data_IF_045714925919
#
_entry.id   IF_045714925919
#
_cell.length_a   1.000
_cell.length_b   1.000
_cell.length_c   1.000
_cell.angle_alpha   90.00
_cell.angle_beta   90.00
_cell.angle_gamma   90.00
#
_symmetry.space_group_name_H-M   'P 1'
#
loop_
_entity.id
_entity.type
_entity.pdbx_description
1 polymer ?
#
# COMPACT_ATOMS: atom_id res chain seq x y z
N UNK A 1 -11.20 -9.42 29.73
CA UNK A 1 -12.02 -10.31 29.38
C UNK A 1 -11.16 -11.05 27.52
N UNK A 2 -11.10 -12.63 27.55
CA UNK A 2 -10.60 -13.15 26.21
C UNK A 2 -12.05 -13.17 25.70
N UNK A 3 -11.44 -12.39 23.92
CA UNK A 3 -12.97 -12.73 23.52
C UNK A 3 -12.65 -13.87 22.41
N UNK A 4 -11.91 -15.05 22.58
CA UNK A 4 -12.14 -15.95 22.38
C UNK A 4 -12.62 -16.44 22.90
N UNK A 5 -12.09 -16.72 24.38
CA UNK A 5 -13.26 -18.43 25.53
C UNK A 5 -14.11 -17.37 25.33
N UNK A 6 -15.31 -16.15 25.18
CA UNK A 6 -16.32 -15.97 25.12
C UNK A 6 -17.35 -16.22 23.96
N UNK A 7 -16.44 -16.42 22.86
CA UNK A 7 -16.90 -16.87 21.28
C UNK A 7 -17.33 -18.55 21.64
N UNK A 8 -16.19 -19.17 22.71
CA UNK A 8 -16.14 -20.56 22.58
C UNK A 8 -17.62 -20.69 23.62
N UNK A 9 -17.55 -20.07 24.71
CA UNK A 9 -18.55 -20.06 26.04
C UNK A 9 -19.92 -19.64 25.31
N UNK A 10 -20.06 -18.58 24.36
CA UNK A 10 -21.17 -18.95 23.49
C UNK A 10 -21.93 -20.06 22.99
N UNK A 11 -20.62 -20.58 21.85
CA UNK A 11 -21.06 -21.67 21.37
C UNK A 11 -21.40 -22.95 21.90
N UNK A 12 -20.79 -23.64 22.91
CA UNK A 12 -20.92 -24.39 23.80
C UNK A 12 -22.17 -24.19 24.47
N UNK A 13 -22.83 -22.72 24.56
CA UNK A 13 -24.22 -22.40 25.46
C UNK A 13 -25.59 -23.20 25.23
N UNK A 14 -26.76 -23.26 25.16
CA UNK A 14 -27.93 -23.38 25.01
C UNK A 14 -28.44 -22.17 23.84
N UNK A 15 -27.82 -21.13 23.93
CA UNK A 15 -28.29 -20.32 22.91
C UNK A 15 -28.47 -20.80 21.51
N UNK A 16 -29.87 -20.80 20.94
CA UNK A 16 -30.13 -21.03 19.60
C UNK A 16 -29.88 -20.19 18.42
N UNK A 17 -29.48 -18.80 18.48
CA UNK A 17 -29.66 -17.95 17.64
C UNK A 17 -27.43 -17.80 17.18
N UNK A 18 -27.73 -17.60 16.18
CA UNK A 18 -26.30 -18.12 15.86
C UNK A 18 -25.28 -16.85 16.05
N UNK A 19 -24.28 -16.73 16.51
CA UNK A 19 -23.39 -15.66 16.55
C UNK A 19 -22.84 -15.13 15.36
N UNK A 20 -22.95 -14.16 15.98
CA UNK A 20 -22.41 -13.38 13.86
C UNK A 20 -20.61 -12.65 14.66
N UNK A 21 -20.42 -12.04 15.87
CA UNK A 21 -19.14 -11.67 15.97
C UNK A 21 -19.10 -11.33 17.54
N UNK A 22 -17.73 -11.37 17.79
CA UNK A 22 -17.68 -10.50 19.49
C UNK A 22 -16.61 -9.34 19.07
N UNK A 23 -16.76 -8.57 18.96
CA UNK A 23 -15.55 -6.89 19.38
C UNK A 23 -15.34 -6.43 20.58
N UNK A 24 -14.15 -6.02 21.11
CA UNK A 24 -13.97 -5.20 22.25
C UNK A 24 -13.34 -4.18 21.71
N UNK A 25 -13.48 -2.91 21.89
CA UNK A 25 -13.17 -1.82 22.39
C UNK A 25 -12.75 -1.32 23.46
N UNK A 26 -11.42 -1.21 23.46
CA UNK A 26 -11.69 -0.55 24.92
C UNK A 26 -11.70 -1.57 25.65
N UNK A 27 -12.39 -1.03 26.97
CA UNK A 27 -13.44 -1.65 28.18
C UNK A 27 -14.43 -2.43 28.09
N UNK A 28 -15.03 -1.91 26.21
CA UNK A 28 -16.45 -2.17 25.94
C UNK A 28 -16.05 -3.58 25.05
N UNK A 29 -17.04 -4.26 25.73
CA UNK A 29 -17.56 -5.57 24.74
C UNK A 29 -18.84 -5.82 24.58
N UNK A 30 -18.79 -6.13 22.57
CA UNK A 30 -20.16 -5.60 22.04
C UNK A 30 -20.30 -7.20 21.28
N UNK A 31 -20.90 -8.06 21.57
CA UNK A 31 -21.48 -9.26 20.71
C UNK A 31 -22.86 -9.09 20.01
N UNK A 32 -22.35 -9.49 18.82
CA UNK A 32 -23.43 -9.43 17.48
C UNK A 32 -24.01 -10.93 17.48
N UNK A 33 -25.53 -10.59 17.65
CA UNK A 33 -26.13 -12.20 16.69
C UNK A 33 -26.96 -12.12 15.27
N UNK A 34 -26.68 -12.99 14.75
CA UNK A 34 -27.42 -12.77 13.69
C UNK A 34 -29.11 -12.87 13.38
N UNK A 35 -29.64 -12.89 14.69
CA UNK A 35 -30.68 -12.42 14.32
C UNK A 35 -31.29 -12.25 16.21
N UNK A 36 -32.49 -11.66 16.11
CA UNK A 36 -32.95 -11.12 17.25
C UNK A 36 -32.87 -12.15 18.60
N UNK A 37 -32.25 -12.25 19.84
CA UNK A 37 -32.31 -13.78 20.43
C UNK A 37 -33.56 -13.48 21.05
N UNK A 38 -34.09 -14.66 21.18
CA UNK A 38 -35.40 -15.41 22.27
C UNK A 38 -35.28 -14.90 23.56
N UNK A 39 -36.46 -14.83 24.64
CA UNK A 39 -36.46 -14.91 25.51
C UNK A 39 -35.24 -15.62 26.61
N UNK A 40 -35.39 -17.28 26.00
CA UNK A 40 -34.55 -18.06 26.56
C UNK A 40 -33.46 -17.73 26.44
N UNK A 41 -33.07 -17.28 25.13
CA UNK A 41 -31.37 -17.07 24.87
C UNK A 41 -30.82 -15.74 25.30
N UNK A 42 -31.82 -14.59 25.57
CA UNK A 42 -31.43 -13.79 26.73
C UNK A 42 -31.15 -13.88 28.04
N UNK A 43 -32.15 -14.86 28.52
CA UNK A 43 -31.93 -15.60 29.87
C UNK A 43 -30.56 -16.47 30.26
N UNK A 44 -30.30 -17.17 29.02
CA UNK A 44 -29.32 -17.73 29.12
C UNK A 44 -27.85 -16.67 28.93
N UNK A 45 -27.63 -15.82 28.28
CA UNK A 45 -26.80 -14.90 28.04
C UNK A 45 -26.78 -13.86 28.93
N UNK A 46 -27.53 -13.78 29.75
CA UNK A 46 -28.05 -12.34 31.14
C UNK A 46 -27.97 -12.88 32.39
N UNK A 47 -28.03 -14.54 32.42
CA UNK A 47 -28.47 -14.97 33.39
C UNK A 47 -29.97 -14.97 33.41
N UNK A 48 -30.31 -15.57 35.30
CA UNK A 48 -31.76 -15.32 35.96
C UNK A 48 -31.50 -14.32 36.91
N UNK A 49 -32.31 -13.15 36.56
CA UNK A 49 -32.55 -11.88 38.08
C UNK A 49 -32.70 -12.61 39.00
N UNK A 50 -32.67 -13.55 39.97
CA UNK A 50 -32.46 -14.61 40.92
C UNK A 50 -31.14 -14.58 41.18
N UNK A 51 -30.61 -15.20 40.46
CA UNK A 51 -28.40 -15.09 40.56
C UNK A 51 -28.06 -14.54 39.86
N UNK A 52 -27.70 -13.15 39.64
CA UNK A 52 -27.26 -12.18 38.50
C UNK A 52 -25.17 -13.01 38.19
N UNK A 53 -25.03 -13.67 38.83
CA UNK A 53 -23.66 -14.86 38.59
C UNK A 53 -23.96 -15.97 37.98
N UNK A 54 -24.97 -16.25 37.36
CA UNK A 54 -25.23 -17.58 36.34
C UNK A 54 -25.41 -17.37 35.07
N UNK A 55 -25.51 -16.42 34.09
CA UNK A 55 -24.76 -16.18 32.67
C UNK A 55 -23.49 -15.52 32.46
N UNK A 56 -23.28 -16.01 31.60
CA UNK A 56 -22.15 -15.72 30.26
C UNK A 56 -21.47 -14.31 30.66
N UNK A 57 -22.43 -12.81 30.95
CA UNK A 57 -22.25 -11.85 31.10
C UNK A 57 -23.23 -10.89 32.26
N UNK A 58 -22.29 -10.57 33.34
CA UNK A 58 -22.82 -10.35 34.42
C UNK A 58 -23.41 -9.08 34.87
N UNK A 59 -23.51 -8.16 33.48
CA UNK A 59 -24.20 -7.10 33.61
C UNK A 59 -24.44 -7.29 32.43
N UNK A 60 -25.92 -6.73 31.89
CA UNK A 60 -26.09 -6.06 30.23
C UNK A 60 -26.90 -4.99 30.72
N UNK A 61 -26.69 -3.97 29.72
CA UNK A 61 -27.64 -2.60 29.52
C UNK A 61 -29.25 -3.33 28.87
N UNK A 62 -29.90 -3.63 29.22
CA UNK A 62 -31.25 -3.93 28.65
C UNK A 62 -32.21 -3.37 27.60
N UNK A 63 -31.13 -1.80 27.79
CA UNK A 63 -31.85 -1.32 27.28
C UNK A 63 -32.12 -1.53 25.61
N UNK A 64 -33.54 -1.34 24.73
CA UNK A 64 -33.50 -1.42 23.21
C UNK A 64 -32.80 -0.78 22.79
N UNK A 65 -31.80 -0.58 22.42
CA UNK A 65 -31.05 0.83 21.33
C UNK A 65 -31.52 0.26 19.74
N UNK A 66 -32.89 1.01 19.84
CA UNK A 66 -33.49 1.63 18.72
C UNK A 66 -31.98 1.91 17.58
N UNK A 67 -31.08 1.23 16.76
CA UNK A 67 -30.65 1.17 15.69
C UNK A 67 -31.35 1.82 15.06
N UNK A 68 -31.34 3.26 15.15
CA UNK A 68 -32.23 3.80 13.97
C UNK A 68 -31.00 4.43 12.47
N UNK A 69 -31.17 2.34 12.14
CA UNK A 69 -30.22 2.95 11.12
C UNK A 69 -30.82 3.38 10.05
N UNK A 70 -29.76 5.09 9.93
CA UNK A 70 -29.92 5.84 8.92
C UNK A 70 -29.31 5.15 7.95
N UNK A 71 -29.83 4.52 7.00
CA UNK A 71 -29.71 3.94 6.02
C UNK A 71 -29.41 5.20 5.13
N UNK A 72 -27.62 5.50 5.12
CA UNK A 72 -27.47 6.99 4.11
C UNK A 72 -27.43 5.51 3.11
N UNK A 73 -28.63 5.99 2.30
CA UNK A 73 -28.47 5.28 0.84
C UNK A 73 -27.55 6.38 -0.02
N UNK A 74 -26.43 6.22 0.25
CA UNK A 74 -25.55 6.54 -0.34
C UNK A 74 -25.63 5.91 -2.04
N UNK A 75 -26.13 6.53 -3.08
CA UNK A 75 -26.61 5.99 -4.27
C UNK A 75 -24.99 5.54 -4.68
N UNK A 76 -24.53 4.40 -5.24
CA UNK A 76 -23.32 3.77 -5.75
C UNK A 76 -23.04 4.11 -6.83
N UNK A 77 -22.95 5.13 -7.17
CA UNK A 77 -22.43 6.00 -8.92
C UNK A 77 -21.78 4.59 -9.66
N UNK A 78 -22.31 3.40 -10.14
CA UNK A 78 -21.43 3.02 -11.08
C UNK A 78 -20.59 3.66 -12.08
N UNK A 79 -19.78 3.13 -12.82
CA UNK A 79 -18.23 3.83 -13.60
C UNK A 79 -19.99 4.22 -14.67
N UNK A 80 -19.01 5.56 -14.85
CA UNK A 80 -19.48 6.24 -16.23
C UNK A 80 -19.19 5.97 -17.76
N UNK A 81 -18.60 4.91 -17.66
CA UNK A 81 -17.69 4.59 -18.42
C UNK A 81 -17.84 2.62 -18.45
N UNK A 82 -18.85 1.76 -19.29
CA UNK A 82 -18.85 0.48 -18.82
C UNK A 82 -17.52 -0.19 -19.25
N UNK A 83 -16.77 -0.73 -18.29
CA UNK A 83 -15.69 -1.53 -18.86
C UNK A 83 -16.91 -3.02 -18.90
N UNK A 84 -17.98 -3.50 -19.71
CA UNK A 84 -18.53 -4.32 -19.95
C UNK A 84 -18.59 -5.49 -18.52
N UNK A 85 -17.94 -5.17 -17.47
CA UNK A 85 -17.69 -5.69 -16.38
C UNK A 85 -16.69 -7.44 -16.98
N UNK A 86 -16.04 -6.80 -17.41
CA UNK A 86 -14.56 -8.00 -17.79
C UNK A 86 -13.54 -7.97 -17.08
N UNK A 87 -12.90 -8.21 -16.19
CA UNK A 87 -13.00 -8.37 -14.79
C UNK A 87 -10.96 -9.08 -15.72
N UNK A 88 -9.64 -8.55 -15.29
CA UNK A 88 -8.54 -8.93 -15.30
C UNK A 88 -7.84 -9.07 -14.02
N UNK A 89 -6.41 -9.42 -13.92
CA UNK A 89 -5.60 -9.89 -12.73
C UNK A 89 -4.18 -10.14 -13.87
N UNK A 90 -3.44 -8.89 -12.60
CA UNK A 90 -2.16 -9.06 -12.97
C UNK A 90 -1.04 -8.65 -12.09
N UNK A 91 0.31 -9.23 -12.13
CA UNK A 91 1.42 -9.44 -11.15
C UNK A 91 2.28 -8.28 -11.59
N UNK A 92 2.82 -7.57 -10.85
CA UNK A 92 3.95 -6.22 -10.42
C UNK A 92 4.76 -7.01 -9.95
N UNK A 93 6.32 -6.40 -10.56
CA UNK A 93 7.46 -7.10 -9.34
C UNK A 93 8.57 -5.91 -9.62
N UNK A 94 8.62 -6.13 -8.22
CA UNK A 94 9.83 -4.86 -8.30
C UNK A 94 10.92 -4.87 -7.34
N UNK A 95 12.42 -5.03 -7.99
CA UNK A 95 13.05 -5.61 -7.08
C UNK A 95 13.51 -3.91 -6.84
N UNK A 96 14.09 -3.71 -5.51
CA UNK A 96 14.42 -2.45 -4.79
C UNK A 96 15.64 -3.05 -3.76
N UNK A 97 16.69 -2.51 -4.11
CA UNK A 97 18.11 -2.40 -3.45
C UNK A 97 18.30 -2.10 -2.46
N UNK A 98 18.62 -2.77 -1.45
CA UNK A 98 18.74 -2.13 0.15
C UNK A 98 19.43 -0.77 0.07
N UNK A 99 18.34 -0.82 1.11
CA UNK A 99 18.93 1.10 1.66
C UNK A 99 18.51 2.07 -0.06
N UNK A 100 17.53 1.72 -0.40
CA UNK A 100 16.77 2.59 -1.34
C UNK A 100 15.39 2.76 -1.97
N UNK A 101 15.10 3.50 -2.56
CA UNK A 101 14.21 3.83 -2.96
C UNK A 101 13.66 3.32 -4.80
N UNK A 102 12.97 2.14 -4.88
CA UNK A 102 12.22 2.06 -6.27
C UNK A 102 11.21 2.60 -6.66
N UNK A 103 10.86 2.72 -7.97
CA UNK A 103 9.79 3.31 -8.61
C UNK A 103 9.91 2.42 -9.72
N UNK A 104 8.61 2.20 -9.85
CA UNK A 104 7.76 0.82 -10.88
C UNK A 104 6.75 2.29 -11.50
N UNK A 105 6.63 2.08 -12.46
CA UNK A 105 5.64 2.96 -13.35
C UNK A 105 4.70 1.99 -14.49
N UNK A 106 3.35 1.72 -14.40
CA UNK A 106 2.85 1.15 -15.18
C UNK A 106 1.52 2.30 -15.56
N UNK A 107 1.11 1.56 -17.10
CA UNK A 107 0.08 1.95 -17.40
C UNK A 107 -0.91 1.02 -18.40
N UNK A 108 -1.91 1.65 -18.56
CA UNK A 108 -2.87 0.71 -19.72
C UNK A 108 -3.19 1.54 -20.86
N UNK A 109 -3.37 0.90 -22.47
CA UNK A 109 -3.81 1.48 -23.52
C UNK A 109 -5.22 1.74 -23.07
N UNK A 110 -5.86 1.32 -22.73
CA UNK A 110 -7.67 1.87 -22.17
C UNK A 110 -7.74 2.16 -21.07
N UNK A 111 -8.79 2.20 -21.07
CA UNK A 111 -9.16 2.88 -19.03
C UNK A 111 -9.55 1.73 -18.56
N UNK A 112 -9.35 1.65 -16.90
CA UNK A 112 -9.13 0.58 -16.02
C UNK A 112 -10.29 0.98 -14.80
N UNK A 113 -10.62 0.21 -14.19
CA UNK A 113 -11.01 0.74 -12.43
C UNK A 113 -10.55 -0.82 -12.01
N UNK A 114 -9.70 -0.32 -11.11
CA UNK A 114 -8.93 -0.63 -9.75
C UNK A 114 -9.54 -1.31 -8.52
N UNK A 115 -9.56 -2.82 -8.82
CA UNK A 115 -10.85 -3.43 -7.54
C UNK A 115 -9.78 -3.37 -6.27
N UNK A 116 -9.29 -4.27 -6.19
CA UNK A 116 -8.11 -4.48 -5.61
C UNK A 116 -6.11 -4.18 -5.68
N UNK A 117 -5.56 -3.54 -5.16
CA UNK A 117 -4.52 -3.82 -5.06
C UNK A 117 -3.61 -4.24 -3.86
N UNK A 118 -2.94 -5.09 -3.76
CA UNK A 118 -2.23 -5.94 -2.85
C UNK A 118 -0.73 -6.26 -2.82
N UNK A 119 0.04 -6.36 -2.00
CA UNK A 119 1.37 -7.22 -1.77
C UNK A 119 0.69 -8.13 -0.77
N UNK A 120 1.67 -9.55 -0.50
CA UNK A 120 2.20 -10.15 0.18
C UNK A 120 2.97 -9.80 0.55
N UNK A 121 3.41 -8.55 1.93
CA UNK A 121 4.92 -8.97 2.58
C UNK A 121 5.77 -9.67 3.23
N UNK A 122 6.69 -9.66 3.81
CA UNK A 122 7.28 -10.93 4.31
C UNK A 122 7.99 -9.73 5.66
N UNK A 123 8.73 -10.70 6.19
CA UNK A 123 9.74 -10.23 7.66
C UNK A 123 10.92 -9.19 7.13
N UNK A 124 11.00 -9.55 6.13
CA UNK A 124 12.40 -8.85 5.52
C UNK A 124 11.55 -7.16 5.08
N UNK A 125 10.21 -7.22 4.53
CA UNK A 125 9.59 -6.23 4.56
C UNK A 125 9.42 -4.96 5.59
N UNK A 126 9.81 -5.60 6.57
CA UNK A 126 9.15 -4.74 8.12
C UNK A 126 10.10 -3.49 8.17
N UNK A 127 9.53 -2.01 8.22
CA UNK A 127 9.48 -0.90 8.20
C UNK A 127 9.93 0.04 7.07
N UNK A 128 9.99 -0.64 6.02
CA UNK A 128 9.97 -0.45 4.62
C UNK A 128 8.80 0.55 4.40
N UNK A 129 8.85 1.36 3.46
CA UNK A 129 7.67 2.26 3.17
C UNK A 129 7.15 2.35 1.71
N UNK A 130 5.61 2.10 1.78
CA UNK A 130 4.98 2.65 0.44
C UNK A 130 4.28 3.04 -0.05
N UNK A 131 4.66 4.06 -1.39
CA UNK A 131 3.07 5.07 -1.65
C UNK A 131 3.11 4.17 -2.79
N UNK A 132 1.50 4.70 -3.33
CA UNK A 132 0.58 4.27 -4.70
C UNK A 132 -0.10 5.79 -5.29
N UNK A 133 0.60 6.01 -6.42
CA UNK A 133 0.01 7.41 -7.49
C UNK A 133 -0.60 6.69 -8.40
N UNK A 134 -1.26 8.10 -9.04
CA UNK A 134 -2.02 8.05 -10.28
C UNK A 134 -1.83 9.20 -10.64
N UNK A 135 -1.19 9.22 -11.92
CA UNK A 135 -0.80 10.39 -12.76
C UNK A 135 -0.08 11.19 -11.90
N UNK A 136 0.92 10.91 -11.11
CA UNK A 136 2.15 11.80 -10.96
C UNK A 136 2.61 12.09 -12.09
N UNK A 137 2.64 14.18 -11.46
CA UNK A 137 3.09 15.18 -12.24
C UNK A 137 2.47 15.39 -13.16
N UNK A 138 1.15 14.83 -13.28
CA UNK A 138 0.22 14.80 -14.84
C UNK A 138 -0.02 16.59 -14.88
N UNK A 139 0.25 17.41 -15.84
CA UNK A 139 -0.52 18.58 -16.25
C UNK A 139 -2.00 18.06 -16.24
N UNK A 140 -2.78 19.58 -15.88
CA UNK A 140 -3.95 19.61 -15.49
C UNK A 140 -4.43 20.89 -15.68
N UNK A 141 -3.79 21.86 -15.76
CA UNK A 141 -4.13 23.40 -16.63
C UNK A 141 -2.95 23.97 -16.23
N UNK A 142 -3.54 25.66 -16.00
CA UNK A 142 -2.82 26.64 -15.37
C UNK A 142 -2.70 27.62 -14.04
N UNK A 143 -1.86 28.13 -13.59
CA UNK A 143 -2.28 29.52 -13.12
C UNK A 143 -2.92 30.35 -13.76
N UNK A 144 -4.33 31.52 -13.44
CA UNK A 144 -4.75 32.23 -13.63
C UNK A 144 -4.21 33.62 -13.13
N UNK A 145 -3.79 33.34 -12.10
CA UNK A 145 -3.05 34.44 -11.26
C UNK A 145 -1.34 34.29 -10.76
N UNK A 146 -0.76 35.11 -11.08
CA UNK A 146 0.52 34.74 -10.38
C UNK A 146 1.16 34.37 -8.75
N UNK A 147 1.73 33.61 -7.94
CA UNK A 147 1.31 32.87 -6.98
C UNK A 147 2.68 33.52 -6.64
N UNK A 148 2.32 34.20 -5.44
CA UNK A 148 3.61 34.47 -4.65
C UNK A 148 3.98 33.43 -3.44
N UNK A 149 4.91 33.10 -3.13
CA UNK A 149 5.42 32.30 -1.88
C UNK A 149 4.92 32.22 -0.88
N UNK A 150 4.56 31.16 -0.35
CA UNK A 150 3.37 31.00 0.58
C UNK A 150 2.24 31.18 0.71
N UNK A 151 1.84 31.36 -0.83
CA UNK A 151 0.65 32.38 -1.21
C UNK A 151 -0.51 30.34 -0.97
N UNK A 152 -1.51 30.58 -0.23
CA UNK A 152 -2.41 28.82 0.28
C UNK A 152 -3.63 29.37 -0.87
N UNK A 153 -4.08 30.31 -1.78
CA UNK A 153 -4.94 30.20 -2.59
C UNK A 153 -4.43 30.34 -4.02
N UNK A 154 -4.90 29.90 -4.51
CA UNK A 154 -4.25 29.63 -5.75
C UNK A 154 -5.32 29.54 -6.68
N UNK A 155 -5.31 30.81 -7.88
CA UNK A 155 -6.04 30.56 -9.14
C UNK A 155 -5.66 30.24 -9.98
N UNK A 156 -6.40 29.02 -10.43
CA UNK A 156 -5.81 28.24 -11.49
C UNK A 156 -7.19 28.28 -12.54
N UNK A 157 -7.20 27.71 -13.75
CA UNK A 157 -7.64 27.38 -14.85
C UNK A 157 -8.94 26.14 -14.52
N UNK A 158 -10.73 26.30 -15.18
CA UNK A 158 -11.10 25.13 -14.85
C UNK A 158 -11.02 23.94 -14.68
N UNK A 159 -10.61 23.72 -15.53
CA UNK A 159 -9.76 22.36 -16.02
C UNK A 159 -8.53 22.14 -14.84
N UNK A 160 -8.05 22.42 -14.28
CA UNK A 160 -7.67 21.84 -12.92
C UNK A 160 -8.62 21.75 -11.90
N UNK A 161 -9.43 22.44 -11.86
CA UNK A 161 -10.38 22.27 -10.46
C UNK A 161 -11.55 21.18 -11.04
N UNK A 162 -12.01 21.29 -11.78
CA UNK A 162 -12.28 20.02 -12.70
C UNK A 162 -11.97 18.72 -12.24
N UNK A 163 -10.28 18.41 -12.38
CA UNK A 163 -9.52 16.91 -12.78
C UNK A 163 -8.48 17.32 -11.39
N UNK A 164 -8.92 18.16 -10.01
CA UNK A 164 -8.36 17.94 -8.76
C UNK A 164 -9.38 17.85 -7.39
N UNK A 165 -9.06 17.52 -6.45
CA UNK A 165 -9.76 17.32 -5.87
C UNK A 165 -9.08 17.03 -4.22
N UNK A 166 -10.00 17.71 -3.11
CA UNK A 166 -8.93 17.78 -1.88
C UNK A 166 -8.66 16.13 -1.32
N UNK A 167 -7.43 15.94 -1.26
CA UNK A 167 -6.58 14.93 -0.93
C UNK A 167 -5.20 14.87 -1.93
N UNK A 168 -5.60 15.19 -3.06
CA UNK A 168 -4.40 15.25 -3.88
C UNK A 168 -3.91 16.09 -3.98
N UNK A 169 -2.25 15.64 -4.24
CA UNK A 169 -1.18 16.94 -4.23
C UNK A 169 -0.86 17.48 -5.74
N UNK A 170 -0.93 18.63 -5.56
CA UNK A 170 0.08 19.13 -7.17
C UNK A 170 1.24 19.84 -6.97
N UNK A 171 1.72 20.32 -8.46
CA UNK A 171 2.59 20.83 -8.16
C UNK A 171 3.30 21.81 -9.21
N UNK A 172 3.49 23.30 -8.73
CA UNK A 172 3.98 24.60 -9.81
C UNK A 172 5.30 24.19 -11.06
N UNK A 173 4.91 23.91 -12.15
CA UNK A 173 6.05 24.33 -12.98
C UNK A 173 5.90 25.09 -14.23
N UNK A 174 7.32 26.31 -14.27
CA UNK A 174 6.99 27.22 -15.01
C UNK A 174 8.01 26.58 -15.99
N UNK A 175 8.35 25.64 -16.58
CA UNK A 175 9.59 25.40 -17.42
C UNK A 175 11.24 25.08 -16.97
N UNK A 176 10.92 25.78 -15.94
CA UNK A 176 12.62 25.89 -15.53
C UNK A 176 12.66 25.48 -13.51
N UNK A 177 11.49 25.59 -12.82
CA UNK A 177 11.68 25.43 -11.31
C UNK A 177 10.19 24.49 -11.37
N UNK A 178 10.16 24.12 -10.40
CA UNK A 178 9.04 23.43 -9.74
C UNK A 178 8.87 23.31 -8.08
N UNK A 179 7.59 23.28 -7.77
CA UNK A 179 7.41 23.32 -6.24
C UNK A 179 7.56 22.48 -5.55
N UNK A 180 7.69 22.58 -4.52
CA UNK A 180 7.35 21.12 -3.70
C UNK A 180 6.04 20.67 -3.99
N UNK A 181 5.56 19.65 -3.40
CA UNK A 181 3.96 19.26 -3.06
C UNK A 181 3.03 20.06 -2.48
N UNK A 182 2.52 20.55 -2.70
CA UNK A 182 1.07 20.84 -1.98
C UNK A 182 -0.47 19.97 -1.97
N UNK A 183 -0.42 19.82 -0.28
CA UNK A 183 -1.58 19.07 -0.67
C UNK A 183 -3.10 20.02 -0.45
N UNK A 184 -3.73 19.86 -1.78
CA UNK A 184 -5.07 20.21 -2.07
C UNK A 184 -5.95 19.98 -1.04
N UNK A 185 -6.72 21.02 -0.04
CA UNK A 185 -7.51 20.92 1.11
C UNK A 185 -8.72 21.36 0.90
N UNK A 186 -8.92 21.84 -0.13
CA UNK A 186 -10.24 22.66 -0.72
C UNK A 186 -10.53 23.06 -2.22
N UNK A 187 -11.55 23.13 -2.66
CA UNK A 187 -11.97 23.58 -4.06
C UNK A 187 -12.85 24.70 -4.40
N UNK A 188 -13.14 25.58 -4.93
CA UNK A 188 -14.07 26.33 -5.35
C UNK A 188 -14.47 26.49 -7.07
N UNK A 189 -15.13 25.70 -7.77
CA UNK A 189 -15.52 25.39 -8.87
C UNK A 189 -16.31 26.45 -9.54
N UNK A 190 -16.71 27.69 -8.74
CA UNK A 190 -17.61 28.93 -8.92
C UNK A 190 -16.30 29.78 -9.37
N UNK A 191 -15.51 30.08 -8.48
CA UNK A 191 -14.54 31.45 -9.00
C UNK A 191 -13.00 30.31 -9.19
N UNK A 192 -12.82 29.14 -9.79
CA UNK A 192 -11.98 28.58 -9.96
C UNK A 192 -10.67 28.67 -8.99
N UNK A 193 -10.68 28.13 -7.46
CA UNK A 193 -9.27 28.55 -7.31
C UNK A 193 -9.54 26.51 -5.88
N UNK A 194 -8.03 26.86 -5.79
CA UNK A 194 -7.61 25.70 -4.95
C UNK A 194 -7.14 26.40 -4.03
N UNK A 195 -7.37 26.02 -2.67
CA UNK A 195 -6.85 25.91 -1.42
C UNK A 195 -5.89 24.85 -0.78
N UNK A 196 -4.91 25.73 -0.95
CA UNK A 196 -3.42 24.31 -0.41
C UNK A 196 -3.44 24.26 1.31
N UNK A 197 -2.68 23.49 1.85
CA UNK A 197 -2.36 23.28 3.10
C UNK A 197 -1.14 24.21 3.58
N UNK A 198 0.35 24.21 2.54
CA UNK A 198 0.85 25.09 2.21
C UNK A 198 0.98 25.52 1.61
N UNK A 199 1.62 26.68 1.25
CA UNK A 199 1.92 27.24 0.08
C UNK A 199 3.53 27.64 -0.26
N UNK A 200 3.79 27.19 -1.57
CA UNK A 200 4.65 26.95 -2.15
C UNK A 200 6.18 27.99 -1.64
N UNK A 201 7.23 27.56 -1.71
CA UNK A 201 8.46 28.15 -1.04
C UNK A 201 8.85 29.23 -2.29
N UNK A 202 8.26 29.22 -3.68
CA UNK A 202 8.79 29.76 -4.51
C UNK A 202 7.49 30.51 -4.91
N UNK A 203 8.00 31.80 -5.42
CA UNK A 203 7.06 32.36 -6.39
C UNK A 203 6.81 32.05 -7.79
N UNK A 204 5.69 31.94 -8.30
CA UNK A 204 5.31 31.90 -9.72
C UNK A 204 4.32 32.42 -10.98
N UNK A 205 5.15 32.96 -12.06
CA UNK A 205 4.42 33.92 -13.09
C UNK A 205 3.34 32.93 -13.14
N UNK A 206 2.13 33.87 -13.57
CA UNK A 206 1.18 33.22 -14.58
C UNK A 206 1.79 33.83 -15.78
N UNK A 207 2.55 34.98 -16.19
CA UNK A 207 2.69 35.70 -17.49
C UNK A 207 3.39 34.18 -18.39
N UNK A 208 4.12 33.37 -17.73
CA UNK A 208 4.84 32.47 -18.37
C UNK A 208 4.13 31.09 -18.02
N UNK A 209 3.56 30.44 -18.46
CA UNK A 209 2.20 29.74 -18.33
C UNK A 209 3.00 28.65 -17.43
N UNK A 210 2.41 28.90 -15.69
CA UNK A 210 2.68 27.63 -15.05
C UNK A 210 2.20 26.95 -14.64
N UNK A 211 2.29 25.52 -15.19
CA UNK A 211 1.49 24.53 -15.10
C UNK A 211 1.26 23.76 -13.96
N UNK A 212 -0.11 23.89 -13.43
CA UNK A 212 -0.54 22.80 -12.13
C UNK A 212 -0.24 21.43 -12.73
N UNK A 213 0.57 20.30 -12.07
CA UNK A 213 0.81 19.44 -11.79
C UNK A 213 0.46 18.31 -11.19
N UNK A 214 -0.91 17.44 -11.32
CA UNK A 214 -1.38 17.07 -9.91
C UNK A 214 -1.10 15.52 -10.30
N UNK A 215 -1.32 15.14 -9.14
CA UNK A 215 -1.02 13.51 -8.56
C UNK A 215 -1.83 13.06 -7.85
N UNK A 216 -2.92 12.12 -7.66
CA UNK A 216 -3.94 11.55 -7.12
C UNK A 216 -2.61 10.58 -6.35
N UNK A 217 -2.94 10.45 -4.71
CA UNK A 217 -2.27 9.70 -3.97
C UNK A 217 -3.00 8.14 -3.29
N UNK A 218 -3.29 7.47 -3.32
CA UNK A 218 -3.61 6.22 -3.11
C UNK A 218 -3.49 5.73 -1.70
N UNK A 219 -2.08 5.47 -1.49
CA UNK A 219 -1.44 5.20 -0.49
C UNK A 219 -0.44 6.28 -0.55
N UNK A 220 -0.31 6.49 0.93
CA UNK A 220 0.54 7.83 1.27
C UNK A 220 1.53 7.19 2.13
N UNK A 221 2.74 7.08 2.02
CA UNK A 221 3.89 6.56 3.63
C UNK A 221 3.81 5.27 4.18
N UNK A 222 2.87 4.78 3.51
CA UNK A 222 2.12 3.38 4.64
C UNK A 222 3.47 2.73 4.65
N UNK A 223 4.10 2.65 5.95
CA UNK A 223 5.16 1.52 6.75
C UNK A 223 4.49 0.43 6.72
N UNK A 224 5.28 -0.66 6.38
CA UNK A 224 5.34 -2.13 6.31
C UNK A 224 5.19 -2.59 7.88
N UNK A 225 4.03 -3.02 8.26
CA UNK A 225 4.02 -3.81 9.82
C UNK A 225 4.50 -5.13 9.90
N UNK A 226 3.79 -5.94 10.45
CA UNK A 226 3.98 -7.58 10.56
C UNK A 226 3.58 -8.30 9.08
N UNK A 227 4.54 -9.39 8.82
CA UNK A 227 4.21 -9.78 7.89
C UNK A 227 2.48 -10.50 7.49
N UNK A 228 2.12 -9.68 6.36
CA UNK A 228 0.27 -10.02 6.34
C UNK A 228 -0.19 -9.66 4.60
N UNK A 229 -1.10 -10.01 3.95
CA UNK A 229 -1.70 -9.15 3.08
C UNK A 229 -1.66 -8.13 3.23
N UNK A 230 -1.33 -6.97 2.62
CA UNK A 230 -1.96 -4.81 2.72
C UNK A 230 -2.66 -5.35 1.57
N UNK A 231 -3.90 -4.82 1.68
CA UNK A 231 -4.71 -4.88 0.36
C UNK A 231 -5.39 -3.46 0.62
N UNK A 232 -5.19 -2.78 -0.45
CA UNK A 232 -5.94 -1.32 -0.89
C UNK A 232 -6.89 -1.35 -1.77
N UNK A 233 -8.13 -0.72 -1.57
CA UNK A 233 -9.16 -0.42 -2.20
C UNK A 233 -10.47 -1.21 -2.03
N UNK A 234 -9.91 -2.50 -1.79
CA UNK A 234 -10.84 -3.66 -0.84
C UNK A 234 -12.25 -2.97 -0.20
N UNK A 235 -12.85 -3.53 -0.87
CA UNK A 235 -14.86 -3.04 -0.58
C UNK A 235 -14.53 -1.80 -1.03
N UNK A 236 -14.46 -1.34 -2.18
CA UNK A 236 -15.11 -0.24 -2.76
C UNK A 236 -15.49 -0.77 -3.89
N UNK A 237 -16.97 -0.92 -4.31
CA UNK A 237 -18.02 -1.14 -5.33
C UNK A 237 -17.93 0.40 -6.03
N UNK A 238 -17.31 0.39 -6.99
CA UNK A 238 -17.49 1.47 -7.62
C UNK A 238 -16.11 3.19 -7.50
N UNK A 239 -14.47 2.07 -7.33
CA UNK A 239 -13.68 2.91 -7.64
C UNK A 239 -13.96 3.99 -8.69
N UNK A 240 -13.25 5.24 -9.29
CA UNK A 240 -13.28 5.53 -9.96
C UNK A 240 -12.19 5.15 -11.04
N UNK A 241 -12.85 5.06 -12.59
CA UNK A 241 -11.68 4.31 -13.52
C UNK A 241 -10.80 5.32 -13.70
N UNK A 242 -9.25 4.82 -13.73
CA UNK A 242 -8.19 5.32 -14.54
C UNK A 242 -8.42 5.41 -15.54
N UNK A 243 -8.15 6.57 -16.28
CA UNK A 243 -7.64 6.64 -17.59
C UNK A 243 -7.06 5.66 -18.79
N UNK A 244 -6.83 5.84 -19.92
CA UNK A 244 -5.93 5.43 -20.93
C UNK A 244 -4.73 6.00 -20.85
N UNK A 245 -3.71 5.41 -20.79
CA UNK A 245 -2.35 6.21 -20.31
C UNK A 245 -1.65 7.00 -19.37
N UNK A 246 -2.55 7.04 -18.18
CA UNK A 246 -2.13 7.02 -16.92
C UNK A 246 -1.43 6.53 -16.47
N UNK A 247 -0.42 6.63 -15.89
CA UNK A 247 0.84 6.25 -15.31
C UNK A 247 0.18 6.22 -13.69
N UNK A 248 0.71 4.28 -13.38
CA UNK A 248 0.10 4.22 -11.83
C UNK A 248 1.15 3.60 -11.50
N UNK A 249 1.89 4.60 -10.54
CA UNK A 249 3.39 4.83 -9.74
C UNK A 249 3.26 4.07 -8.52
N UNK A 250 4.12 2.84 -8.71
CA UNK A 250 4.92 2.44 -6.99
C UNK A 250 5.87 2.76 -6.49
N UNK A 251 6.18 3.49 -5.36
CA UNK A 251 7.45 4.12 -4.99
C UNK A 251 7.56 2.97 -3.66
N UNK A 252 8.55 2.39 -3.99
CA UNK A 252 8.96 1.66 -2.68
C UNK A 252 10.17 1.61 -2.13
N UNK A 253 10.46 2.36 -0.61
CA UNK A 253 11.24 2.66 -0.02
C UNK A 253 11.73 1.47 1.09
N UNK A 254 13.10 0.56 0.37
CA UNK A 254 13.38 -0.64 1.47
C UNK A 254 14.49 0.47 2.34
N UNK A 255 13.84 -0.10 3.31
CA UNK A 255 14.61 0.56 4.88
C UNK A 255 15.77 -0.74 5.19
N UNK A 256 15.72 -1.53 4.83
CA UNK A 256 16.23 -3.21 5.50
C UNK A 256 17.78 -2.93 4.44
N UNK A 257 18.88 -3.44 5.40
CA UNK A 257 20.51 -2.98 4.95
C UNK A 257 20.46 -4.48 3.96
N UNK A 258 21.80 -4.35 3.06
CA UNK A 258 21.82 -5.77 2.74
C UNK A 258 21.67 -6.35 3.53
N UNK A 259 21.67 -7.68 3.37
CA UNK A 259 21.53 -9.44 3.54
C UNK A 259 22.40 -10.04 3.67
N UNK A 260 23.03 -10.49 4.46
CA UNK A 260 24.60 -11.63 4.38
C UNK A 260 23.70 -13.23 3.79
N UNK A 261 23.90 -13.53 2.59
CA UNK A 261 23.64 -15.01 2.62
C UNK A 261 24.44 -16.26 2.52
N UNK A 262 25.77 -15.54 2.59
CA UNK A 262 26.99 -16.53 3.01
C UNK A 262 28.19 -15.91 3.04
N UNK A 263 29.58 -17.11 2.75
CA UNK A 263 30.66 -16.98 1.95
C UNK A 263 30.79 -17.55 0.77
N UNK A 264 32.37 -16.72 0.69
CA UNK A 264 32.39 -18.01 -0.55
C UNK A 264 33.39 -19.22 -0.54
N UNK A 265 32.98 -20.41 -0.91
CA UNK A 265 33.62 -21.68 -0.30
C UNK A 265 34.35 -21.88 -1.38
N UNK A 266 35.05 -21.10 -2.32
CA UNK A 266 35.89 -21.20 -3.61
C UNK A 266 36.18 -19.90 -4.49
N UNK A 267 37.37 -19.60 -4.52
CA UNK A 267 37.95 -18.44 -5.22
C UNK A 267 37.06 -17.84 -6.50
N UNK A 268 36.54 -16.64 -6.78
CA UNK A 268 35.71 -16.50 -8.10
C UNK A 268 37.03 -16.06 -8.93
N UNK A 269 37.55 -15.97 -9.81
CA UNK A 269 38.19 -15.11 -10.91
C UNK A 269 36.82 -14.22 -11.79
N UNK A 270 38.36 -12.91 -12.34
CA UNK A 270 36.89 -12.27 -13.27
C UNK A 270 36.42 -13.16 -14.50
N UNK A 271 35.18 -12.97 -14.64
CA UNK A 271 33.94 -13.56 -15.64
C UNK A 271 33.39 -14.95 -15.51
N UNK A 272 33.61 -14.92 -13.83
CA UNK A 272 32.78 -16.29 -13.32
C UNK A 272 31.27 -15.74 -12.87
N UNK A 273 30.41 -16.75 -13.33
CA UNK A 273 29.06 -16.57 -13.36
C UNK A 273 28.32 -17.92 -12.29
N UNK A 274 29.27 -18.28 -11.59
CA UNK A 274 28.87 -19.44 -10.82
C UNK A 274 29.90 -19.31 -9.45
N UNK A 275 29.06 -18.98 -8.51
CA UNK A 275 29.30 -18.52 -7.10
C UNK A 275 29.54 -20.08 -6.06
N UNK A 276 30.55 -20.72 -5.49
CA UNK A 276 30.52 -21.40 -4.87
C UNK A 276 30.25 -21.04 -3.93
N UNK A 277 29.48 -21.19 -2.18
CA UNK A 277 28.86 -20.20 -1.00
C UNK A 277 28.61 -21.28 -0.33
N UNK A 278 28.71 -20.96 1.34
CA UNK A 278 28.49 -21.77 2.10
C UNK A 278 27.47 -20.72 2.58
N UNK A 279 26.31 -21.22 2.41
CA UNK A 279 24.94 -20.41 2.79
C UNK A 279 24.34 -20.26 4.30
N UNK A 280 24.29 -19.17 4.72
CA UNK A 280 24.25 -19.14 6.43
C UNK A 280 22.09 -18.45 6.52
N UNK A 281 22.10 -18.02 5.12
CA UNK A 281 20.56 -18.08 5.26
C UNK A 281 20.01 -18.28 3.54
N UNK A 282 18.58 -17.51 3.47
CA UNK A 282 17.94 -18.26 2.31
C UNK A 282 18.12 -17.48 1.16
N UNK A 283 18.54 -17.73 -0.68
CA UNK A 283 18.55 -17.18 -1.24
C UNK A 283 17.45 -17.38 -2.03
N UNK A 284 16.89 -16.90 -3.04
CA UNK A 284 15.85 -17.28 -4.20
C UNK A 284 16.39 -16.83 -5.79
N UNK A 285 15.68 -17.68 -6.44
CA UNK A 285 15.61 -17.33 -7.91
C UNK A 285 15.02 -15.85 -8.08
N UNK A 286 15.98 -14.96 -8.81
CA UNK A 286 15.89 -13.54 -8.67
C UNK A 286 16.16 -12.53 -7.91
N UNK A 287 16.93 -13.27 -6.60
CA UNK A 287 17.30 -12.22 -5.87
C UNK A 287 18.72 -11.45 -6.43
N UNK A 288 19.01 -10.17 -6.18
CA UNK A 288 19.89 -8.97 -6.64
C UNK A 288 21.12 -9.71 -5.92
N UNK A 289 21.72 -10.51 -6.41
CA UNK A 289 23.43 -10.94 -5.73
C UNK A 289 24.44 -9.89 -5.47
N UNK A 290 25.38 -9.72 -4.90
CA UNK A 290 27.03 -8.92 -4.46
C UNK A 290 27.71 -9.69 -3.73
N UNK A 291 28.91 -9.46 -4.19
CA UNK A 291 30.18 -10.12 -3.14
C UNK A 291 30.84 -9.03 -2.84
N UNK A 292 31.71 -8.78 -1.82
CA UNK A 292 32.43 -7.74 -1.16
C UNK A 292 33.53 -8.09 -0.37
N UNK A 293 34.60 -7.71 -0.41
CA UNK A 293 35.72 -8.52 0.44
C UNK A 293 36.29 -7.52 1.05
N UNK A 294 35.38 -6.08 1.05
CA UNK A 294 35.46 -5.34 2.15
C UNK A 294 36.26 -4.02 1.51
N UNK A 295 37.00 -3.92 0.28
CA UNK A 295 37.77 -3.18 -0.76
C UNK A 295 37.01 -3.37 -1.83
N UNK A 296 36.63 -4.17 -2.54
CA UNK A 296 36.12 -4.44 -4.26
C UNK A 296 34.26 -4.69 -3.71
N UNK A 297 34.06 -4.44 -4.54
CA UNK A 297 32.07 -4.88 -4.30
C UNK A 297 31.80 -5.28 -6.18
N UNK A 298 31.21 -6.48 -5.90
CA UNK A 298 30.68 -6.62 -7.67
C UNK A 298 29.48 -6.60 -7.52
N UNK A 299 28.16 -6.43 -7.99
CA UNK A 299 27.21 -6.27 -8.16
C UNK A 299 26.69 -7.00 -9.55
N UNK A 300 26.29 -8.72 -9.33
CA UNK A 300 26.01 -9.56 -10.06
C UNK A 300 25.11 -10.14 -11.02
N UNK A 301 23.85 -8.84 -10.97
CA UNK A 301 22.90 -8.96 -10.76
C UNK A 301 21.83 -9.74 -10.19
N UNK A 302 20.94 -10.71 -10.81
CA UNK A 302 20.11 -11.50 -10.45
C UNK A 302 20.37 -12.77 -10.19
N UNK A 303 19.93 -13.83 -9.04
CA UNK A 303 20.59 -15.17 -9.15
C UNK A 303 19.35 -15.93 -10.14
N UNK A 304 19.60 -16.73 -10.56
CA UNK A 304 19.28 -17.39 -11.63
C UNK A 304 18.94 -18.71 -11.52
N UNK A 305 19.61 -19.29 -10.49
CA UNK A 305 19.47 -20.27 -10.41
C UNK A 305 20.72 -20.63 -8.67
N UNK A 306 19.82 -21.06 -7.72
CA UNK A 306 20.06 -21.73 -6.45
C UNK A 306 20.20 -23.01 -6.22
N UNK A 307 21.75 -23.58 -6.24
CA UNK A 307 21.67 -25.27 -5.95
C UNK A 307 22.01 -25.21 -4.42
N UNK A 308 21.01 -25.59 -3.60
CA UNK A 308 21.23 -25.38 -1.96
C UNK A 308 22.31 -27.11 -1.90
N UNK A 309 22.08 -27.89 -2.68
CA UNK A 309 22.73 -29.30 -2.47
C UNK A 309 24.18 -29.10 -3.06
N UNK A 310 24.32 -28.40 -4.11
CA UNK A 310 26.04 -28.43 -4.24
C UNK A 310 26.54 -27.17 -4.25
N UNK A 311 25.64 -26.08 -3.51
CA UNK A 311 26.32 -25.02 -2.64
C UNK A 311 26.60 -23.95 -3.73
N UNK A 312 26.06 -23.73 -4.47
CA UNK A 312 26.17 -22.78 -5.79
C UNK A 312 24.98 -21.83 -5.97
N UNK A 313 25.15 -20.50 -6.49
CA UNK A 313 24.66 -19.19 -7.04
C UNK A 313 25.01 -19.26 -8.62
N UNK A 314 24.33 -19.45 -9.77
CA UNK A 314 24.76 -18.57 -11.09
C UNK A 314 23.55 -17.77 -10.69
N UNK A 315 24.44 -16.33 -11.45
CA UNK A 315 24.24 -15.06 -11.52
C UNK A 315 23.80 -14.10 -12.89
N UNK A 316 23.23 -13.68 -13.28
CA UNK A 316 23.26 -12.96 -14.87
C UNK A 316 24.35 -11.66 -15.21
N UNK A 317 25.15 -11.39 -14.17
CA UNK A 317 26.23 -10.47 -14.26
C UNK A 317 27.44 -11.11 -13.99
N UNK A 318 28.36 -11.46 -14.79
CA UNK A 318 30.04 -12.00 -14.23
C UNK A 318 30.72 -11.19 -13.50
N UNK A 319 31.57 -11.34 -12.70
CA UNK A 319 32.27 -10.97 -11.92
C UNK A 319 33.24 -9.66 -12.58
N UNK A 320 33.70 -8.49 -11.91
CA UNK A 320 34.74 -7.82 -12.74
C UNK A 320 35.88 -7.87 -11.61
N UNK A 321 36.30 -8.23 -10.78
CA UNK A 321 37.15 -8.55 -9.80
C UNK A 321 37.12 -10.35 -9.47
N UNK A 322 38.55 -10.12 -8.63
CA UNK A 322 38.73 -11.55 -8.21
C UNK A 322 39.02 -11.62 -6.60
N UNK A 323 37.96 -12.57 -6.17
CA UNK A 323 37.63 -12.75 -4.72
C UNK A 323 38.31 -14.02 -3.96
N UNK A 324 38.78 -14.19 -2.78
CA UNK A 324 38.75 -15.15 -1.96
C UNK A 324 37.34 -16.09 -1.25
N UNK A 325 37.91 -17.29 -1.04
CA UNK A 325 37.19 -18.09 -0.06
C UNK A 325 37.03 -17.32 1.06
N UNK A 326 35.79 -17.05 1.85
CA UNK A 326 35.63 -16.23 2.72
C UNK A 326 35.17 -14.96 2.53
N UNK A 327 35.64 -14.42 1.34
CA UNK A 327 34.48 -12.92 1.36
C UNK A 327 33.01 -13.62 1.55
N UNK A 328 32.57 -12.14 1.65
CA UNK A 328 30.90 -12.07 1.94
C UNK A 328 30.25 -12.03 0.43
N UNK A 329 29.01 -12.95 0.33
CA UNK A 329 28.00 -12.69 -0.66
C UNK A 329 26.96 -12.25 0.14
N UNK A 330 26.38 -11.04 -0.54
CA UNK A 330 24.46 -10.56 0.19
C UNK A 330 23.96 -10.53 -0.61
N UNK A 331 22.67 -10.67 -0.38
CA UNK A 331 21.69 -10.22 -1.33
C UNK A 331 21.37 -9.01 -0.76
N UNK A 332 21.64 -8.16 -1.91
CA UNK A 332 21.57 -6.62 -2.45
C UNK A 332 20.04 -5.80 -2.24
N UNK A 333 19.15 -6.30 -1.94
CA UNK A 333 17.88 -5.76 -1.76
C UNK A 333 16.93 -6.50 -1.66
N UNK A 334 15.59 -6.49 -2.11
CA UNK A 334 14.33 -7.37 -2.11
C UNK A 334 13.51 -7.51 -3.21
N UNK A 335 12.66 -8.31 -3.66
CA UNK A 335 11.91 -8.49 -4.88
C UNK A 335 10.38 -8.39 -4.14
N UNK A 336 9.95 -7.40 -4.61
CA UNK A 336 8.46 -7.18 -4.04
C UNK A 336 7.38 -7.46 -5.20
N UNK A 337 6.17 -8.56 -4.61
CA UNK A 337 5.63 -8.83 -5.84
C UNK A 337 4.15 -8.58 -5.60
N UNK A 338 3.35 -7.19 -6.19
CA UNK A 338 2.33 -6.74 -6.24
C UNK A 338 0.92 -7.30 -6.96
N UNK A 339 -0.11 -7.44 -6.72
CA UNK A 339 -0.79 -7.89 -7.37
C UNK A 339 -2.21 -6.63 -7.59
N UNK A 340 -2.80 -6.73 -9.12
CA UNK A 340 -4.18 -5.75 -9.22
C UNK A 340 -4.88 -6.40 -9.70
N UNK A 341 -6.01 -6.34 -9.45
CA UNK A 341 -7.55 -6.57 -9.28
C UNK A 341 -8.23 -5.52 -10.16
N UNK A 342 -8.42 -5.80 -11.59
CA UNK A 342 -9.04 -4.30 -11.87
C UNK A 342 -10.53 -4.93 -13.24
N UNK A 343 -11.15 -3.77 -13.29
CA UNK A 343 -12.02 -4.08 -14.84
C UNK A 343 -11.55 -3.47 -15.66
N UNK A 344 -11.87 -3.92 -17.48
CA UNK A 344 -11.65 -3.01 -18.32
C UNK A 344 -12.60 -3.46 -19.66
#
# INVERSE_FOLDING_TARGET
MNPTKIDDEIRASSITTALDGVVVIGDVLTIYFKASLSPADKTTLDGDTSNPAGGLIAVTDNTPSSITEVDVMATIKEESVPTNGKFQFTSLQITVPAETTAIHDQSWPFPISVLDFWWITDVEDRGDVVSLLVGPDTPTGALTVSASAADTLLNVQSTVVDNTYPGDTIRLYDGSSTSEELLVIARDSKNATLTVESGASLAFSAATPTYVLSTTRIVVDCEIGREWRISVGKGKIGASYIPANVVVRTVWQNKAPKRICGTLAGAVAINDTVLSVAFTENVYVGDPIEISDGVNTDSLGNATRVDRVGNTITVTTPSTNTYSPSDTVYVNGKRIVGYMEYLR
#
